data_IF_976310501223
#
_entry.id   IF_976310501223
#
_cell.length_a   1.000
_cell.length_b   1.000
_cell.length_c   1.000
_cell.angle_alpha   90.00
_cell.angle_beta   90.00
_cell.angle_gamma   90.00
#
_symmetry.space_group_name_H-M   'P 1'
#
loop_
_entity.id
_entity.type
_entity.pdbx_description
1 polymer ?
#
# COMPACT_ATOMS: atom_id res chain seq x y z
N UNK A 1 3.36 -76.37 43.72
CA UNK A 1 2.44 -76.52 44.71
C UNK A 1 1.56 -75.86 44.96
N UNK A 2 -0.02 -76.06 44.92
CA UNK A 2 -1.03 -75.71 45.58
C UNK A 2 -1.41 -73.70 45.20
N UNK A 3 -2.15 -74.18 44.56
CA UNK A 3 -3.90 -73.95 44.90
C UNK A 3 -4.45 -72.84 45.49
N UNK A 4 -4.98 -71.76 45.24
CA UNK A 4 -6.54 -70.77 44.65
C UNK A 4 -6.79 -69.94 44.78
N UNK A 5 -7.93 -70.03 43.80
CA UNK A 5 -9.08 -70.28 43.80
C UNK A 5 -10.13 -69.18 44.72
N UNK A 6 -10.35 -68.19 44.08
CA UNK A 6 -12.01 -67.38 44.41
C UNK A 6 -12.39 -66.81 43.21
N UNK A 7 -14.07 -67.75 43.42
CA UNK A 7 -14.88 -67.16 42.50
C UNK A 7 -15.81 -65.84 43.05
N UNK A 8 -16.05 -64.99 42.59
CA UNK A 8 -17.04 -63.68 42.87
C UNK A 8 -17.67 -63.34 41.78
N UNK A 9 -19.05 -64.15 42.16
CA UNK A 9 -20.30 -63.28 41.01
C UNK A 9 -20.56 -61.85 39.96
N UNK A 10 -20.71 -62.42 38.93
CA UNK A 10 -21.82 -61.73 38.10
C UNK A 10 -22.62 -60.92 38.55
N UNK A 11 -22.67 -59.63 38.88
CA UNK A 11 -24.28 -58.45 39.16
C UNK A 11 -24.22 -57.57 37.43
N UNK A 12 -25.63 -58.37 37.06
CA UNK A 12 -25.97 -57.73 35.79
C UNK A 12 -26.32 -56.42 36.26
N UNK A 13 -25.85 -56.11 35.01
CA UNK A 13 -26.70 -53.94 35.48
C UNK A 13 -27.50 -54.43 33.68
N UNK A 14 -28.56 -54.26 33.87
CA UNK A 14 -29.45 -53.93 32.67
C UNK A 14 -29.55 -52.70 32.52
N UNK A 15 -28.33 -51.93 31.38
CA UNK A 15 -28.17 -50.89 30.62
C UNK A 15 -29.24 -50.75 29.27
N UNK A 16 -30.71 -50.18 30.11
CA UNK A 16 -32.27 -49.92 28.86
C UNK A 16 -31.13 -48.57 27.86
N UNK A 17 -31.02 -49.08 26.95
CA UNK A 17 -30.54 -48.18 25.51
C UNK A 17 -31.77 -47.50 25.02
N UNK A 18 -32.08 -46.29 25.23
CA UNK A 18 -33.39 -45.54 25.08
C UNK A 18 -32.64 -44.66 23.76
N UNK A 19 -33.10 -45.63 22.66
CA UNK A 19 -33.07 -45.07 21.24
C UNK A 19 -33.63 -43.48 20.90
N UNK A 20 -32.80 -42.84 21.35
CA UNK A 20 -33.65 -41.10 20.76
C UNK A 20 -33.45 -41.08 19.46
N UNK A 21 -34.51 -41.03 18.71
CA UNK A 21 -34.54 -40.59 17.13
C UNK A 21 -34.52 -39.13 16.90
N UNK A 22 -33.43 -38.86 16.57
CA UNK A 22 -33.21 -37.61 16.20
C UNK A 22 -33.32 -37.04 15.10
N UNK A 23 -34.78 -36.78 14.40
CA UNK A 23 -34.93 -36.11 13.59
C UNK A 23 -34.54 -35.23 13.26
N UNK A 24 -33.51 -35.48 11.92
CA UNK A 24 -32.82 -34.39 11.21
C UNK A 24 -33.91 -34.07 10.45
N UNK A 25 -33.68 -32.82 10.81
CA UNK A 25 -34.74 -31.24 10.13
C UNK A 25 -33.52 -31.27 9.14
N UNK A 26 -33.98 -31.68 7.71
CA UNK A 26 -33.44 -30.39 6.88
C UNK A 26 -34.21 -29.30 6.77
N UNK A 27 -33.17 -28.56 7.04
CA UNK A 27 -33.53 -26.65 6.98
C UNK A 27 -33.57 -26.48 5.52
N UNK A 28 -34.87 -26.40 5.01
CA UNK A 28 -35.43 -26.01 3.38
C UNK A 28 -34.15 -25.27 2.88
N UNK A 29 -34.19 -25.15 1.91
CA UNK A 29 -32.47 -25.00 0.77
C UNK A 29 -32.75 -23.41 1.15
N UNK A 30 -32.14 -22.45 1.59
CA UNK A 30 -32.14 -20.53 1.46
C UNK A 30 -32.23 -20.31 0.08
N UNK A 31 -33.53 -19.21 0.23
CA UNK A 31 -33.63 -19.19 -1.34
C UNK A 31 -32.48 -18.21 -1.16
N UNK A 32 -32.19 -17.67 -2.76
CA UNK A 32 -31.31 -17.15 -3.55
C UNK A 32 -31.51 -15.65 -3.29
N UNK A 33 -33.02 -15.89 -3.60
CA UNK A 33 -33.45 -14.00 -3.50
C UNK A 33 -33.30 -13.75 -1.70
N UNK A 34 -33.20 -14.03 -0.80
CA UNK A 34 -33.05 -13.84 0.75
C UNK A 34 -32.38 -12.89 1.03
N UNK A 35 -30.72 -13.34 0.77
CA UNK A 35 -29.64 -12.52 0.47
C UNK A 35 -29.17 -11.51 -0.18
N UNK A 36 -30.29 -11.30 -1.12
CA UNK A 36 -30.48 -9.50 -1.51
C UNK A 36 -30.90 -8.12 -1.14
N UNK A 37 -31.02 -8.38 0.22
CA UNK A 37 -32.19 -7.79 0.74
C UNK A 37 -31.61 -6.98 2.08
N UNK A 38 -29.88 -7.40 2.50
CA UNK A 38 -29.68 -5.91 2.87
C UNK A 38 -28.94 -5.15 2.19
N UNK A 39 -29.99 -4.01 1.62
CA UNK A 39 -30.08 -3.11 0.92
C UNK A 39 -28.55 -2.23 1.43
N UNK A 40 -27.63 -2.16 0.05
CA UNK A 40 -26.67 -1.19 0.06
C UNK A 40 -27.58 0.03 -0.12
N UNK A 41 -27.48 0.26 1.03
CA UNK A 41 -28.79 1.82 0.89
C UNK A 41 -27.63 2.76 0.89
N UNK A 42 -27.80 3.32 -0.41
CA UNK A 42 -27.10 4.28 -1.04
C UNK A 42 -26.91 5.43 0.02
N UNK A 43 -25.70 5.54 0.75
CA UNK A 43 -25.20 6.76 1.77
C UNK A 43 -25.58 7.19 1.59
N UNK A 44 -26.36 8.38 2.13
CA UNK A 44 -26.85 9.75 2.06
C UNK A 44 -25.85 10.49 2.25
N UNK A 45 -25.77 11.26 0.94
CA UNK A 45 -24.37 11.82 0.53
C UNK A 45 -24.96 13.34 1.40
N UNK A 46 -23.56 13.55 2.31
CA UNK A 46 -23.90 15.12 2.29
C UNK A 46 -24.02 16.41 1.59
N UNK A 47 -23.45 15.97 0.50
CA UNK A 47 -23.78 16.87 -0.74
C UNK A 47 -23.71 16.33 -1.93
N UNK A 48 -25.11 16.16 -2.32
CA UNK A 48 -25.20 15.30 -3.79
C UNK A 48 -24.76 16.44 -5.03
N UNK A 49 -24.50 17.44 -4.86
CA UNK A 49 -23.53 18.07 -5.78
C UNK A 49 -22.46 17.87 -6.32
N UNK A 50 -21.36 17.92 -4.77
CA UNK A 50 -20.57 17.47 -5.12
C UNK A 50 -19.99 16.19 -5.05
N UNK A 51 -20.76 15.52 -4.98
CA UNK A 51 -21.12 13.68 -5.37
C UNK A 51 -21.02 13.57 -6.86
N UNK A 52 -22.08 14.29 -7.51
CA UNK A 52 -22.20 14.28 -8.81
C UNK A 52 -20.94 14.83 -9.75
N UNK A 53 -19.90 16.25 -9.64
CA UNK A 53 -19.14 16.67 -9.80
C UNK A 53 -18.19 15.59 -9.65
N UNK A 54 -17.71 14.71 -8.96
CA UNK A 54 -16.70 13.80 -8.03
C UNK A 54 -17.06 12.64 -9.48
N UNK A 55 -18.23 12.33 -9.65
CA UNK A 55 -18.51 11.37 -10.15
C UNK A 55 -18.01 11.80 -11.81
N UNK A 56 -18.57 12.86 -12.27
CA UNK A 56 -18.07 13.67 -13.41
C UNK A 56 -16.36 13.58 -13.99
N UNK A 57 -16.13 13.54 -12.67
CA UNK A 57 -14.14 13.50 -12.95
C UNK A 57 -14.12 12.62 -12.92
N UNK A 58 -14.57 11.66 -12.27
CA UNK A 58 -14.14 9.85 -12.34
C UNK A 58 -14.24 9.48 -14.15
N UNK A 59 -15.59 9.53 -14.31
CA UNK A 59 -15.63 9.47 -15.80
C UNK A 59 -14.92 9.86 -17.15
N UNK A 60 -14.44 10.97 -16.57
CA UNK A 60 -13.46 11.86 -17.64
C UNK A 60 -12.42 11.23 -17.44
N UNK A 61 -11.51 10.74 -16.15
CA UNK A 61 -10.44 10.63 -16.23
C UNK A 61 -10.54 8.85 -16.51
N UNK A 62 -11.36 7.94 -16.43
CA UNK A 62 -11.88 6.57 -16.44
C UNK A 62 -11.47 6.70 -17.94
N UNK A 63 -12.30 7.27 -19.08
CA UNK A 63 -12.29 7.37 -20.22
C UNK A 63 -10.95 7.86 -20.79
N UNK A 64 -10.56 9.00 -20.69
CA UNK A 64 -9.51 9.81 -21.00
C UNK A 64 -7.89 9.28 -20.60
N UNK A 65 -8.10 8.16 -19.80
CA UNK A 65 -6.75 7.41 -19.21
C UNK A 65 -7.00 5.97 -19.49
N UNK A 66 -8.21 5.99 -19.82
CA UNK A 66 -7.93 3.95 -20.38
C UNK A 66 -8.08 3.26 -19.41
N UNK A 67 -9.02 3.67 -18.34
CA UNK A 67 -8.79 3.26 -16.62
C UNK A 67 -10.01 2.11 -16.85
N UNK A 68 -9.42 0.45 -16.39
CA UNK A 68 -10.25 -0.93 -16.59
C UNK A 68 -11.29 -0.05 -15.77
N UNK A 69 -11.04 -0.19 -14.34
CA UNK A 69 -11.89 -0.03 -13.05
C UNK A 69 -10.94 1.04 -12.53
N UNK A 70 -11.83 2.09 -11.73
CA UNK A 70 -11.67 2.84 -10.66
C UNK A 70 -12.66 2.97 -9.42
N UNK A 71 -11.91 2.63 -8.06
CA UNK A 71 -12.69 2.58 -7.03
C UNK A 71 -12.20 3.64 -6.02
N UNK A 72 -13.18 4.35 -5.82
CA UNK A 72 -12.98 5.93 -5.20
C UNK A 72 -14.03 6.15 -3.70
N UNK A 73 -13.52 6.99 -2.85
CA UNK A 73 -13.94 7.04 -1.88
C UNK A 73 -13.63 8.48 -0.92
N UNK A 74 -14.48 9.41 -1.00
CA UNK A 74 -14.39 10.89 -0.68
C UNK A 74 -15.22 11.30 0.27
N UNK A 75 -14.39 11.63 1.44
CA UNK A 75 -15.03 12.08 2.86
C UNK A 75 -14.86 13.61 3.45
N UNK A 76 -15.33 14.25 3.99
CA UNK A 76 -15.01 15.60 4.42
C UNK A 76 -15.66 15.31 6.15
N UNK A 77 -14.32 15.45 6.96
CA UNK A 77 -14.68 15.47 8.32
C UNK A 77 -15.16 14.29 8.45
N UNK A 78 -16.63 14.42 9.29
CA UNK A 78 -16.81 12.45 9.82
C UNK A 78 -17.87 12.71 8.37
N UNK A 79 -18.26 13.32 7.59
CA UNK A 79 -19.34 13.05 6.40
C UNK A 79 -18.73 12.13 4.75
N UNK A 80 -19.81 11.39 4.47
CA UNK A 80 -19.19 10.86 3.08
C UNK A 80 -19.54 11.90 1.99
N UNK A 81 -18.58 12.29 1.26
CA UNK A 81 -19.35 12.69 -0.23
C UNK A 81 -20.00 11.49 -1.03
N UNK A 82 -18.38 10.53 -1.70
CA UNK A 82 -18.90 9.57 -2.56
C UNK A 82 -18.21 8.16 -2.23
N UNK A 83 -18.53 6.95 -1.91
CA UNK A 83 -18.29 5.88 -2.30
C UNK A 83 -18.60 5.15 -3.65
N UNK A 84 -17.77 4.69 -4.55
CA UNK A 84 -18.05 4.03 -5.62
C UNK A 84 -17.21 3.44 -6.64
N UNK A 85 -17.70 2.31 -7.46
CA UNK A 85 -16.48 1.39 -8.12
C UNK A 85 -17.35 1.84 -9.24
N UNK A 86 -16.56 2.29 -10.49
CA UNK A 86 -16.59 1.87 -11.77
C UNK A 86 -15.90 1.19 -12.93
N UNK A 87 -16.67 0.68 -14.03
CA UNK A 87 -15.76 -0.50 -14.57
C UNK A 87 -15.67 -2.00 -14.58
N UNK A 88 -14.84 -2.58 -14.83
CA UNK A 88 -14.44 -3.99 -14.47
C UNK A 88 -13.24 -4.12 -13.78
N UNK A 89 -13.60 -4.99 -12.90
CA UNK A 89 -12.10 -5.87 -12.43
C UNK A 89 -11.21 -6.84 -13.13
N UNK A 90 -12.37 -7.83 -13.97
CA UNK A 90 -11.81 -8.68 -14.82
C UNK A 90 -13.02 -8.48 -16.15
N UNK A 91 -12.82 -9.06 -17.47
CA UNK A 91 -14.06 -9.08 -18.33
C UNK A 91 -14.92 -9.81 -17.79
N UNK A 92 -16.31 -8.68 -17.82
CA UNK A 92 -17.53 -9.57 -17.44
C UNK A 92 -17.77 -9.53 -16.09
N UNK A 93 -16.68 -9.11 -15.05
CA UNK A 93 -16.88 -9.04 -13.58
C UNK A 93 -16.90 -7.15 -13.22
N UNK A 94 -18.02 -6.79 -12.71
CA UNK A 94 -18.11 -5.32 -12.17
C UNK A 94 -17.34 -4.82 -11.25
N UNK A 95 -16.57 -3.83 -10.95
CA UNK A 95 -15.37 -3.89 -10.08
C UNK A 95 -16.89 -3.54 -8.62
N UNK A 96 -16.09 -3.83 -7.58
CA UNK A 96 -17.17 -3.12 -6.48
C UNK A 96 -16.05 -2.46 -5.40
N UNK A 97 -16.87 -1.33 -4.27
CA UNK A 97 -15.86 -1.09 -3.64
C UNK A 97 -15.63 -1.81 -1.88
N UNK A 98 -16.13 -3.47 -2.07
CA UNK A 98 -15.95 -4.26 -1.27
C UNK A 98 -14.24 -4.94 -1.96
N UNK A 99 -13.82 -4.63 -2.92
CA UNK A 99 -12.35 -5.46 -3.48
C UNK A 99 -11.63 -4.93 -2.74
N UNK A 100 -10.40 -5.90 -2.81
CA UNK A 100 -9.19 -5.73 -2.21
C UNK A 100 -8.26 -5.24 -3.04
N UNK A 101 -7.33 -5.05 -3.01
CA UNK A 101 -5.76 -4.17 -3.66
C UNK A 101 -4.59 -4.22 -2.86
N UNK A 102 -3.91 -4.15 -3.60
CA UNK A 102 -2.09 -4.18 -2.60
C UNK A 102 -1.83 -2.32 -2.68
N UNK A 103 -1.68 -1.44 -1.22
CA UNK A 103 -1.47 -0.54 -1.16
C UNK A 103 -0.01 0.22 -1.38
N UNK A 104 0.93 -0.72 -1.99
CA UNK A 104 2.08 0.00 -2.73
C UNK A 104 2.53 0.84 -1.34
N UNK A 105 3.49 2.11 -1.94
CA UNK A 105 4.11 3.04 -1.39
C UNK A 105 2.75 3.63 -0.22
N UNK A 106 1.61 3.15 0.16
CA UNK A 106 0.76 3.53 1.22
C UNK A 106 2.04 3.19 1.95
N UNK A 107 2.28 2.12 2.28
CA UNK A 107 3.24 1.29 3.24
C UNK A 107 4.28 1.79 3.64
N UNK A 108 4.57 2.49 2.81
CA UNK A 108 5.85 3.63 3.10
C UNK A 108 5.46 4.52 4.50
N UNK A 109 4.81 5.07 4.28
CA UNK A 109 3.61 6.01 5.25
C UNK A 109 3.55 5.55 6.75
N UNK A 110 3.08 4.35 6.79
CA UNK A 110 3.28 3.39 7.93
C UNK A 110 4.29 2.96 8.57
N UNK A 111 5.60 3.07 7.45
CA UNK A 111 6.97 1.75 8.14
C UNK A 111 7.48 3.27 8.87
N UNK A 112 7.18 4.52 8.12
CA UNK A 112 7.85 6.35 8.70
C UNK A 112 7.13 6.26 10.06
N UNK A 113 5.96 6.06 10.28
CA UNK A 113 4.79 6.09 11.44
C UNK A 113 5.23 5.88 12.28
N UNK A 114 5.48 3.98 12.49
CA UNK A 114 6.36 3.07 13.21
C UNK A 114 7.11 3.97 13.39
N UNK A 115 8.81 4.46 12.28
CA UNK A 115 10.00 4.67 13.13
C UNK A 115 9.91 5.68 14.05
N UNK A 116 8.90 6.63 13.77
CA UNK A 116 8.56 7.77 14.61
C UNK A 116 7.76 7.25 15.99
N UNK A 117 6.79 6.69 15.94
CA UNK A 117 6.81 5.87 17.40
C UNK A 117 7.76 5.23 18.22
N UNK A 118 8.77 4.68 17.13
CA UNK A 118 9.89 3.90 18.29
C UNK A 118 10.75 5.24 18.53
N UNK A 119 10.67 5.82 18.25
CA UNK A 119 11.81 6.91 18.87
C UNK A 119 11.67 7.49 20.09
N UNK A 120 9.95 7.72 19.60
CA UNK A 120 9.41 8.28 21.20
C UNK A 120 9.13 7.84 21.76
N UNK A 121 9.26 6.15 21.77
CA UNK A 121 9.30 5.25 22.71
C UNK A 121 10.81 5.12 23.06
N UNK A 122 11.94 5.77 22.55
CA UNK A 122 12.96 5.43 22.65
C UNK A 122 14.22 4.01 22.55
N UNK A 123 13.73 3.49 21.81
CA UNK A 123 13.59 2.55 20.97
C UNK A 123 14.89 2.65 19.58
N UNK A 124 15.10 3.93 18.73
CA UNK A 124 15.79 4.19 18.45
C UNK A 124 15.57 5.39 18.11
N UNK A 125 17.06 6.53 17.53
CA UNK A 125 16.78 7.74 17.33
C UNK A 125 16.68 8.44 15.88
N UNK A 126 16.20 9.00 15.39
CA UNK A 126 16.40 9.33 13.39
C UNK A 126 17.98 9.67 13.34
N UNK A 127 18.73 10.30 14.10
CA UNK A 127 20.17 10.77 14.31
C UNK A 127 21.20 9.91 14.25
N UNK A 128 20.82 8.45 15.14
CA UNK A 128 21.41 7.23 15.09
C UNK A 128 22.16 6.57 13.82
N UNK A 129 23.56 6.58 13.51
CA UNK A 129 23.76 5.70 12.39
C UNK A 129 23.42 4.72 11.87
N UNK A 130 22.95 4.29 10.86
CA UNK A 130 22.73 3.04 10.59
C UNK A 130 23.92 1.72 10.81
N UNK A 131 24.86 2.27 11.08
CA UNK A 131 25.82 1.30 11.41
C UNK A 131 25.33 0.91 12.85
N UNK A 132 25.01 1.46 13.49
CA UNK A 132 24.57 0.95 14.95
C UNK A 132 24.04 0.03 14.66
N UNK A 133 23.37 -0.57 14.13
CA UNK A 133 22.29 -1.91 13.85
C UNK A 133 22.64 -2.38 12.69
N UNK A 134 23.38 -2.43 11.90
CA UNK A 134 24.16 -2.87 10.42
C UNK A 134 25.31 -2.60 10.19
N UNK A 135 26.24 -2.88 10.91
CA UNK A 135 27.51 -2.07 10.97
C UNK A 135 28.32 -2.76 9.51
N UNK A 136 28.15 -3.95 8.89
CA UNK A 136 28.67 -4.58 7.56
C UNK A 136 28.14 -4.20 6.49
N UNK A 137 27.20 -2.89 7.06
CA UNK A 137 26.10 -2.24 5.54
C UNK A 137 27.17 -1.20 5.18
N UNK A 138 27.60 -1.40 3.86
CA UNK A 138 28.60 -0.54 3.34
C UNK A 138 27.73 1.15 3.16
N UNK A 139 28.44 1.78 3.73
CA UNK A 139 28.25 3.79 3.92
C UNK A 139 27.03 3.45 5.01
N UNK A 140 27.03 2.80 6.01
CA UNK A 140 26.06 2.50 7.11
C UNK A 140 26.42 3.68 8.54
N UNK A 141 27.77 3.90 8.39
CA UNK A 141 28.30 4.80 9.55
C UNK A 141 27.95 6.44 8.88
N UNK A 142 27.87 6.50 7.35
CA UNK A 142 27.53 7.87 7.24
C UNK A 142 25.94 8.60 7.19
N UNK A 143 25.78 7.26 6.79
CA UNK A 143 23.66 7.63 6.62
C UNK A 143 23.12 7.24 8.12
N UNK A 144 21.90 8.21 8.65
CA UNK A 144 21.21 7.95 9.35
C UNK A 144 19.71 7.60 9.80
N UNK A 145 18.98 7.26 10.53
CA UNK A 145 17.84 6.43 9.76
C UNK A 145 16.90 7.42 9.36
N UNK A 146 16.50 8.93 10.31
CA UNK A 146 15.99 9.91 9.34
C UNK A 146 16.53 10.28 7.82
N UNK A 147 17.61 9.85 7.45
CA UNK A 147 18.14 10.07 6.01
C UNK A 147 17.49 9.27 5.52
N UNK A 148 17.08 7.53 5.62
CA UNK A 148 16.40 6.69 5.05
C UNK A 148 15.00 6.68 5.24
N UNK A 149 14.28 7.37 6.31
CA UNK A 149 12.99 7.78 6.48
C UNK A 149 12.65 8.79 5.18
N UNK A 150 13.68 9.63 4.83
CA UNK A 150 13.76 10.77 4.32
C UNK A 150 14.18 10.74 2.58
N UNK A 151 14.64 9.44 2.33
CA UNK A 151 15.23 9.37 1.10
C UNK A 151 16.55 10.15 0.69
N UNK A 152 16.71 10.82 1.43
CA UNK A 152 18.51 11.62 1.45
C UNK A 152 19.98 10.72 1.72
N UNK A 153 19.34 9.15 2.25
CA UNK A 153 20.69 8.35 2.12
C UNK A 153 21.54 8.75 1.30
N UNK A 154 21.27 8.87 -0.19
CA UNK A 154 21.83 8.58 -0.99
C UNK A 154 22.24 7.29 -1.88
N UNK A 155 21.52 6.01 -1.43
CA UNK A 155 21.80 4.67 -1.83
C UNK A 155 20.72 4.89 -2.81
N UNK A 156 21.28 4.21 -4.24
CA UNK A 156 20.68 4.29 -5.25
C UNK A 156 19.52 3.13 -5.54
N UNK A 157 18.26 3.75 -6.27
CA UNK A 157 17.32 2.43 -5.78
C UNK A 157 17.47 1.15 -6.81
N UNK A 158 16.84 0.05 -5.98
CA UNK A 158 17.54 -1.54 -6.90
C UNK A 158 16.42 -1.23 -7.96
N UNK A 159 15.15 -0.57 -7.66
CA UNK A 159 14.60 -1.40 -8.69
C UNK A 159 14.86 -0.50 -9.87
N UNK A 160 15.65 0.60 -9.95
CA UNK A 160 16.27 1.18 -11.34
C UNK A 160 17.88 0.76 -11.87
N UNK A 161 17.74 -0.49 -11.21
CA UNK A 161 18.77 -1.60 -11.67
C UNK A 161 18.45 -2.30 -12.85
N UNK A 162 18.61 -2.46 -13.91
CA UNK A 162 18.38 -3.16 -15.57
C UNK A 162 18.40 -4.58 -14.57
N UNK A 163 19.52 -5.59 -13.89
CA UNK A 163 19.47 -6.92 -13.65
C UNK A 163 18.52 -7.07 -12.35
N UNK A 164 17.92 -5.79 -11.77
CA UNK A 164 16.98 -6.22 -11.03
C UNK A 164 15.34 -6.19 -11.40
N UNK A 165 15.10 -5.49 -12.31
CA UNK A 165 14.28 -5.84 -13.78
C UNK A 165 14.13 -6.34 -14.30
N UNK A 166 15.77 -7.32 -14.91
CA UNK A 166 15.47 -8.39 -15.43
C UNK A 166 15.03 -9.58 -15.02
N UNK A 167 15.75 -9.61 -13.49
CA UNK A 167 15.51 -10.90 -12.68
C UNK A 167 13.96 -10.98 -11.99
N UNK A 168 13.20 -9.79 -11.76
CA UNK A 168 11.74 -9.27 -11.56
C UNK A 168 10.90 -10.14 -12.69
N UNK A 169 11.05 -9.46 -14.03
CA UNK A 169 10.22 -9.86 -15.15
C UNK A 169 10.69 -11.65 -15.82
N UNK A 170 11.52 -12.40 -14.95
CA UNK A 170 11.99 -13.49 -14.89
C UNK A 170 11.41 -14.24 -14.65
N UNK A 171 10.92 -13.70 -13.23
CA UNK A 171 10.14 -15.17 -12.52
C UNK A 171 9.59 -14.17 -11.34
N UNK A 172 8.50 -12.93 -12.02
CA UNK A 172 7.55 -12.40 -11.46
C UNK A 172 6.65 -12.85 -10.15
N UNK A 173 7.05 -14.16 -9.91
CA UNK A 173 6.06 -14.71 -8.85
C UNK A 173 7.13 -15.29 -7.89
N UNK A 174 8.19 -14.84 -7.58
CA UNK A 174 9.20 -15.00 -6.99
C UNK A 174 9.18 -14.52 -6.17
N UNK A 175 9.31 -15.05 -4.52
CA UNK A 175 9.50 -14.03 -3.16
C UNK A 175 11.09 -13.31 -3.16
N UNK A 176 11.29 -12.49 -2.63
CA UNK A 176 12.39 -12.02 -2.77
C UNK A 176 12.84 -11.20 -0.82
N UNK A 177 13.82 -11.75 -1.02
CA UNK A 177 14.48 -11.35 0.49
C UNK A 177 15.20 -9.84 1.18
N UNK A 178 15.04 -9.48 2.03
CA UNK A 178 15.64 -8.02 2.27
C UNK A 178 17.44 -7.55 1.66
N UNK A 179 17.76 -8.72 1.80
CA UNK A 179 19.22 -8.69 1.32
C UNK A 179 19.31 -8.78 0.28
N UNK A 180 18.69 -9.71 -1.03
CA UNK A 180 18.96 -9.59 -2.03
C UNK A 180 18.65 -8.64 -2.60
N UNK A 181 17.54 -7.91 -2.05
CA UNK A 181 17.00 -6.66 -2.69
C UNK A 181 18.49 -5.28 -2.86
N UNK A 182 18.54 -5.37 -1.46
CA UNK A 182 19.81 -3.98 -0.88
C UNK A 182 20.88 -4.28 -1.89
N UNK A 183 21.48 -5.60 -1.99
CA UNK A 183 22.52 -6.10 -3.04
C UNK A 183 22.83 -5.52 -4.32
N UNK A 184 21.58 -5.04 -4.81
CA UNK A 184 21.87 -4.47 -5.98
C UNK A 184 21.99 -3.19 -5.83
N UNK A 185 21.90 -2.40 -4.51
CA UNK A 185 22.56 -0.94 -4.68
C UNK A 185 23.20 -0.97 -3.58
N UNK A 186 23.34 -1.26 -2.82
CA UNK A 186 24.14 -1.28 -1.61
C UNK A 186 26.17 -1.32 -1.87
N UNK A 187 26.29 -2.32 -2.53
CA UNK A 187 28.02 -2.56 -3.79
C UNK A 187 28.06 -1.38 -4.83
N UNK A 188 27.36 -0.47 -4.92
CA UNK A 188 27.54 0.86 -5.46
C UNK A 188 27.98 1.70 -4.88
N UNK A 189 28.65 2.74 -5.62
CA UNK A 189 28.45 4.22 -5.04
C UNK A 189 27.66 4.89 -4.48
N UNK A 190 27.29 5.44 -3.30
CA UNK A 190 26.18 6.64 -3.10
C UNK A 190 26.19 7.76 -4.75
N UNK A 191 24.58 7.82 -5.30
CA UNK A 191 24.43 8.98 -6.15
C UNK A 191 24.69 9.82 -5.35
N UNK A 192 24.59 10.72 -4.07
CA UNK A 192 24.91 11.36 -4.05
C UNK A 192 25.51 11.51 -2.40
N UNK A 193 26.62 12.76 -1.51
CA UNK A 193 26.64 12.56 -0.12
C UNK A 193 25.24 12.38 0.59
N UNK A 194 25.08 11.86 1.79
CA UNK A 194 23.63 11.67 2.54
C UNK A 194 23.49 13.46 3.29
N UNK A 195 22.30 13.63 3.11
CA UNK A 195 21.34 14.61 3.36
C UNK A 195 21.81 16.01 2.47
N UNK A 196 22.80 15.78 1.32
CA UNK A 196 22.75 16.72 0.34
C UNK A 196 22.24 16.87 -0.96
N UNK A 197 21.09 15.61 -0.83
CA UNK A 197 20.02 15.71 -2.11
C UNK A 197 18.82 14.98 -2.03
N UNK A 198 18.42 14.44 -2.81
CA UNK A 198 16.75 13.59 -2.79
C UNK A 198 16.48 12.67 -3.95
N UNK A 199 16.51 11.53 -4.00
CA UNK A 199 16.02 10.59 -4.78
C UNK A 199 14.48 9.38 -4.39
N UNK A 200 13.83 8.99 -5.14
CA UNK A 200 12.97 8.38 -4.69
C UNK A 200 13.66 6.54 -4.57
N UNK A 201 14.25 6.33 -3.50
CA UNK A 201 14.65 4.97 -3.45
C UNK A 201 13.98 3.62 -2.75
N UNK A 202 13.74 2.69 -3.19
CA UNK A 202 12.96 1.67 -2.22
C UNK A 202 14.11 1.25 -1.31
N UNK A 203 15.39 1.15 -1.47
CA UNK A 203 16.59 0.60 -0.63
C UNK A 203 16.30 1.00 0.33
N UNK A 204 15.83 2.67 0.59
CA UNK A 204 15.79 3.15 2.02
C UNK A 204 15.08 2.87 2.66
N UNK A 205 14.09 2.08 2.43
CA UNK A 205 12.99 1.12 3.15
C UNK A 205 13.09 0.15 3.38
N UNK A 206 14.11 -0.83 2.96
CA UNK A 206 14.38 -2.08 3.00
C UNK A 206 15.29 -1.90 4.20
N UNK A 207 16.45 -0.91 4.20
CA UNK A 207 16.96 -0.82 5.13
C UNK A 207 16.73 -0.57 6.38
N UNK A 208 15.84 0.34 6.27
CA UNK A 208 14.81 0.94 7.58
C UNK A 208 13.53 0.10 8.19
N UNK A 209 13.41 -1.17 7.63
CA UNK A 209 13.07 -2.30 8.19
C UNK A 209 13.82 -3.24 8.73
N UNK A 210 15.14 -3.67 8.10
CA UNK A 210 15.98 -4.40 8.83
C UNK A 210 16.88 -3.33 9.93
N UNK A 211 16.50 -2.25 9.50
CA UNK A 211 16.85 -1.43 10.96
C UNK A 211 15.86 -1.21 12.63
N UNK A 212 14.74 -1.72 12.09
CA UNK A 212 13.73 -1.72 12.83
C UNK A 212 14.56 -3.29 13.75
N UNK A 213 13.57 -3.65 12.79
CA UNK A 213 14.11 -5.37 13.10
C UNK A 213 15.24 -5.80 14.05
N UNK A 214 16.21 -4.91 14.00
CA UNK A 214 17.20 -5.16 15.12
C UNK A 214 17.46 -4.03 16.19
N UNK A 215 16.63 -2.93 15.82
CA UNK A 215 16.79 -2.42 16.73
C UNK A 215 15.56 -2.42 18.11
N UNK A 216 14.62 -3.92 17.86
CA UNK A 216 13.31 -4.01 18.40
C UNK A 216 13.42 -5.40 18.82
N UNK A 217 13.48 -5.77 18.37
CA UNK A 217 14.08 -7.53 17.77
C UNK A 217 12.89 -8.32 17.66
N UNK A 218 11.86 -7.39 16.55
CA UNK A 218 10.51 -7.99 16.31
C UNK A 218 9.86 -7.51 14.88
N UNK A 219 9.63 -8.59 14.24
CA UNK A 219 9.53 -7.97 13.13
C UNK A 219 8.74 -6.74 12.60
N UNK A 220 8.70 -5.87 11.24
CA UNK A 220 8.34 -4.81 11.26
C UNK A 220 6.76 -5.40 10.98
N UNK A 221 6.23 -6.67 10.64
CA UNK A 221 4.68 -7.16 10.90
C UNK A 221 4.21 -6.98 11.79
N UNK A 222 4.67 -7.11 12.44
CA UNK A 222 4.35 -7.52 14.76
C UNK A 222 4.11 -5.76 15.00
N UNK A 223 5.24 -5.36 14.28
CA UNK A 223 5.50 -4.33 14.78
C UNK A 223 4.03 -3.13 14.53
N UNK A 224 3.72 -3.31 13.11
CA UNK A 224 2.96 -2.48 12.20
C UNK A 224 1.82 -2.53 12.61
N UNK A 225 1.15 -4.00 12.92
CA UNK A 225 0.16 -4.45 13.07
C UNK A 225 -0.43 -3.85 14.79
N UNK A 226 0.79 -4.29 15.57
CA UNK A 226 0.13 -3.85 17.34
C UNK A 226 0.77 -2.36 17.32
N UNK A 227 1.15 -0.91 16.51
CA UNK A 227 0.95 0.28 16.50
C UNK A 227 0.72 0.93 15.78
N UNK A 228 0.46 0.38 14.60
CA UNK A 228 -0.19 1.10 13.38
C UNK A 228 -1.28 0.99 13.07
N UNK A 229 -1.86 -0.37 12.40
CA UNK A 229 -2.63 -0.94 11.83
C UNK A 229 -4.05 -0.81 12.75
N UNK A 230 -3.62 -1.72 13.65
CA UNK A 230 -4.67 -1.94 14.49
C UNK A 230 -5.16 -0.91 15.44
N UNK A 231 -4.43 0.25 15.97
CA UNK A 231 -4.56 1.40 16.22
C UNK A 231 -5.83 2.27 15.48
N UNK A 232 -5.33 2.24 14.42
CA UNK A 232 -6.26 2.81 13.68
C UNK A 232 -7.54 1.76 12.86
N UNK A 233 -7.99 0.35 13.46
CA UNK A 233 -8.94 0.52 12.65
C UNK A 233 -8.63 -0.75 11.57
N UNK A 234 -7.61 -0.64 10.84
CA UNK A 234 -7.76 -0.71 9.53
C UNK A 234 -7.64 -2.37 9.17
N UNK A 235 -8.64 -3.15 9.40
CA UNK A 235 -9.15 -5.09 9.62
C UNK A 235 -9.09 -5.29 7.97
N UNK A 236 -9.20 -4.26 7.36
CA UNK A 236 -8.83 -4.99 5.95
C UNK A 236 -7.27 -4.41 5.29
N UNK A 237 -6.26 -4.25 6.49
CA UNK A 237 -5.29 -3.55 6.13
C UNK A 237 -4.03 -4.71 6.31
N UNK A 238 -3.32 -5.62 5.83
CA UNK A 238 -2.94 -7.04 6.41
C UNK A 238 -1.65 -6.66 5.24
N UNK A 239 -0.44 -7.47 5.67
CA UNK A 239 0.60 -8.55 4.96
C UNK A 239 0.05 -9.98 4.79
N UNK A 240 -0.72 -10.44 4.02
CA UNK A 240 -0.75 -11.66 3.61
C UNK A 240 0.31 -12.97 3.75
N UNK A 241 1.46 -12.81 4.29
CA UNK A 241 3.18 -13.25 3.70
C UNK A 241 3.54 -13.70 2.39
N UNK A 242 2.36 -13.57 0.86
CA UNK A 242 2.25 -14.48 0.04
C UNK A 242 2.19 -12.86 -1.24
N UNK A 243 1.96 -13.42 -2.18
CA UNK A 243 1.72 -13.03 -3.11
C UNK A 243 -0.49 -12.59 -3.55
N UNK A 244 -1.44 -13.41 -2.38
CA UNK A 244 -2.41 -13.26 -2.31
C UNK A 244 -3.25 -12.02 -2.21
N UNK A 245 -4.12 -12.02 -2.81
CA UNK A 245 -5.00 -10.68 -2.35
C UNK A 245 -6.46 -11.35 -1.91
N UNK A 246 -6.88 -11.20 -0.30
CA UNK A 246 -7.87 -10.97 -0.32
C UNK A 246 -9.09 -11.32 -1.14
N UNK A 247 -10.13 -12.12 -1.43
CA UNK A 247 -11.52 -12.03 -2.23
C UNK A 247 -12.34 -11.08 -1.12
N UNK A 248 -13.26 -9.98 -2.16
CA UNK A 248 -13.12 -10.34 -3.64
C UNK A 248 -12.01 -9.18 -4.23
N UNK A 249 -10.99 -9.44 -4.86
CA UNK A 249 -9.87 -9.07 -5.47
C UNK A 249 -10.12 -8.08 -6.24
N UNK A 250 -9.23 -6.30 -6.83
CA UNK A 250 -9.11 -5.88 -7.70
C UNK A 250 -8.28 -6.62 -8.92
N UNK A 251 -8.63 -7.30 -9.90
CA UNK A 251 -7.78 -7.51 -11.16
C UNK A 251 -6.68 -6.58 -11.64
N UNK A 252 -5.57 -6.75 -11.52
CA UNK A 252 -4.46 -5.79 -12.22
C UNK A 252 -4.27 -6.62 -13.83
N UNK A 253 -3.88 -5.70 -14.57
CA UNK A 253 -3.13 -6.29 -15.74
C UNK A 253 -1.89 -5.29 -16.79
N UNK A 254 -1.23 -5.78 -16.72
CA UNK A 254 0.08 -4.83 -17.24
C UNK A 254 0.73 -5.31 -18.68
N UNK A 255 1.59 -4.51 -19.12
CA UNK A 255 2.23 -4.64 -20.29
C UNK A 255 3.76 -4.42 -20.27
N UNK A 256 4.30 -4.24 -18.96
CA UNK A 256 6.03 -3.50 -18.34
C UNK A 256 6.27 -4.73 -18.92
N UNK A 257 6.41 -5.73 -19.28
CA UNK A 257 7.46 -7.05 -19.46
C UNK A 257 7.59 -7.19 -20.86
N UNK A 258 6.90 -6.22 -22.10
CA UNK A 258 7.13 -6.86 -23.20
C UNK A 258 8.93 -6.14 -23.53
N UNK A 259 9.14 -5.22 -22.71
CA UNK A 259 10.57 -4.97 -23.84
C UNK A 259 11.58 -6.51 -23.34
N UNK A 260 11.58 -6.72 -22.00
CA UNK A 260 11.93 -7.99 -21.54
C UNK A 260 11.15 -9.13 -22.47
N UNK A 261 10.51 -9.13 -22.54
CA UNK A 261 9.87 -10.48 -23.72
C UNK A 261 10.63 -10.22 -25.76
N UNK A 262 10.97 -8.94 -25.51
CA UNK A 262 11.39 -8.51 -27.08
C UNK A 262 10.67 -8.57 -28.05
N UNK A 263 8.93 -8.20 -27.67
CA UNK A 263 8.16 -8.30 -28.07
C UNK A 263 8.31 -6.63 -29.46
N UNK A 264 7.66 -6.91 -30.59
CA UNK A 264 7.51 -5.80 -31.39
C UNK A 264 6.95 -4.52 -30.97
N UNK A 265 7.24 -3.42 -31.37
CA UNK A 265 6.18 -2.42 -31.06
C UNK A 265 5.22 -1.98 -31.52
N UNK A 266 3.94 -2.35 -31.15
CA UNK A 266 2.39 -2.44 -31.53
C UNK A 266 1.87 -4.15 -31.66
N UNK A 267 2.87 -4.51 -31.15
CA UNK A 267 2.24 -6.01 -30.83
C UNK A 267 1.52 -6.42 -29.85
N UNK A 268 0.35 -7.01 -30.12
CA UNK A 268 -0.93 -6.87 -28.74
C UNK A 268 -0.19 -8.08 -27.58
N UNK A 269 0.15 -7.41 -26.34
CA UNK A 269 0.25 -7.94 -25.19
C UNK A 269 -0.35 -7.11 -24.02
N UNK A 270 -0.71 -8.38 -23.24
CA UNK A 270 -1.31 -7.76 -22.15
C UNK A 270 -1.56 -8.81 -20.81
N UNK A 271 -0.71 -9.09 -19.78
CA UNK A 271 -1.15 -9.90 -19.12
C UNK A 271 -1.31 -10.02 -17.41
N UNK A 272 -1.88 -10.82 -16.83
CA UNK A 272 -2.29 -10.85 -15.16
C UNK A 272 -1.65 -10.54 -14.41
N UNK A 273 -1.31 -9.33 -13.62
CA UNK A 273 -0.23 -8.96 -12.66
C UNK A 273 -0.66 -9.39 -11.45
N UNK A 274 -1.90 -9.50 -11.31
CA UNK A 274 -2.98 -9.19 -10.16
C UNK A 274 -2.01 -9.99 -8.80
N UNK A 275 -1.57 -11.40 -8.57
CA UNK A 275 -0.34 -11.97 -8.02
C UNK A 275 0.53 -12.15 -8.24
N UNK A 276 1.72 -10.94 -8.86
CA UNK A 276 3.09 -11.31 -9.12
C UNK A 276 3.24 -10.93 -7.16
N UNK A 277 4.55 -11.22 -7.31
CA UNK A 277 4.76 -11.40 -5.75
C UNK A 277 5.04 -9.76 -5.62
N UNK A 278 4.86 -9.21 -4.16
CA UNK A 278 5.28 -7.66 -4.42
C UNK A 278 6.44 -7.78 -3.44
N UNK A 279 6.95 -8.53 -2.89
CA UNK A 279 8.13 -8.68 -2.02
C UNK A 279 9.27 -7.44 -2.14
N UNK A 280 9.30 -7.19 -4.03
CA UNK A 280 10.48 -6.72 -4.31
C UNK A 280 9.92 -5.11 -3.95
N UNK A 281 8.86 -4.83 -3.12
CA UNK A 281 8.33 -3.19 -3.37
C UNK A 281 9.27 -2.63 -2.27
N UNK A 282 9.07 -3.15 -0.97
CA UNK A 282 9.48 -2.33 0.06
C UNK A 282 9.47 -3.19 0.96
N UNK A 283 10.22 -2.99 2.97
CA UNK A 283 10.71 -3.60 3.59
C UNK A 283 9.20 -5.41 3.80
N UNK A 284 9.90 -6.20 3.99
CA UNK A 284 9.34 -7.19 4.41
C UNK A 284 8.21 -7.07 5.58
N UNK A 285 6.93 -7.44 5.94
CA UNK A 285 6.20 -6.84 6.87
C UNK A 285 5.34 -5.65 6.35
N UNK A 286 5.73 -4.97 5.26
CA UNK A 286 5.17 -3.69 4.85
C UNK A 286 4.18 -3.64 3.50
N UNK A 287 4.43 -5.15 2.72
CA UNK A 287 4.03 -5.04 1.93
C UNK A 287 2.22 -5.74 2.15
N UNK A 288 1.32 -4.39 1.87
CA UNK A 288 0.14 -5.48 2.51
C UNK A 288 -0.93 -4.75 1.38
N UNK A 289 -2.10 -5.55 1.74
CA UNK A 289 -3.75 -5.50 0.98
C UNK A 289 -4.16 -4.57 1.57
N UNK A 290 -5.10 -4.10 0.86
CA UNK A 290 -6.10 -3.06 1.90
C UNK A 290 -7.57 -2.73 0.68
N UNK A 291 -8.13 -2.20 1.37
CA UNK A 291 -10.05 -1.97 0.76
C UNK A 291 -9.72 -0.02 0.34
N UNK A 292 -10.85 0.02 0.00
CA UNK A 292 -10.92 2.27 -0.28
C UNK A 292 -11.37 1.95 1.15
N UNK A 293 -12.21 1.56 2.03
CA UNK A 293 -12.49 1.89 3.26
C UNK A 293 -11.12 2.27 4.18
N UNK A 294 -10.10 1.17 4.46
CA UNK A 294 -8.72 1.60 5.23
C UNK A 294 -8.42 2.54 4.33
N UNK A 295 -7.98 2.17 3.38
CA UNK A 295 -6.97 3.97 2.36
C UNK A 295 -7.56 5.06 2.90
N UNK A 296 -8.91 4.89 2.62
CA UNK A 296 -9.42 6.37 3.19
C UNK A 296 -9.34 7.02 5.21
N UNK A 297 -9.44 5.51 5.75
CA UNK A 297 -9.04 5.82 7.04
C UNK A 297 -7.59 6.40 7.09
N UNK A 298 -6.52 5.61 6.03
CA UNK A 298 -5.03 5.91 6.65
C UNK A 298 -5.27 7.33 5.79
N UNK A 299 -5.97 7.46 5.01
CA UNK A 299 -5.56 9.27 4.67
C UNK A 299 -5.91 9.89 5.83
N UNK A 300 -7.11 10.18 6.60
CA UNK A 300 -7.53 10.96 7.57
C UNK A 300 -6.24 10.59 8.76
N UNK A 301 -6.10 9.58 9.01
CA UNK A 301 -4.89 9.47 9.93
C UNK A 301 -3.82 9.71 9.94
N UNK A 302 -3.20 9.14 9.13
CA UNK A 302 -1.44 9.28 8.32
C UNK A 302 -1.60 11.06 8.34
N UNK A 303 -2.37 11.72 7.33
CA UNK A 303 -2.68 13.29 7.17
C UNK A 303 -2.79 14.18 7.91
N UNK A 304 -3.66 13.57 9.41
CA UNK A 304 -3.77 14.23 10.35
C UNK A 304 -2.77 14.10 11.76
N UNK A 305 -1.61 13.00 12.01
CA UNK A 305 -0.91 12.57 12.23
C UNK A 305 -1.47 11.75 13.83
N UNK A 306 -2.33 11.40 13.75
CA UNK A 306 -3.43 10.51 14.51
C UNK A 306 -2.63 9.90 16.16
N UNK A 307 -1.78 9.02 15.20
CA UNK A 307 -0.91 8.21 16.08
C UNK A 307 0.71 8.77 16.75
N UNK A 308 0.79 9.81 16.45
CA UNK A 308 2.09 10.46 16.47
C UNK A 308 1.96 11.90 17.17
N UNK A 309 2.98 12.02 18.33
CA UNK A 309 2.98 13.16 19.13
C UNK A 309 3.01 14.62 18.13
N UNK A 310 2.61 15.58 18.15
CA UNK A 310 2.57 16.79 17.65
C UNK A 310 4.02 17.18 17.41
N UNK A 311 5.13 16.86 17.50
CA UNK A 311 6.11 17.46 17.69
C UNK A 311 7.01 16.56 16.17
N UNK A 312 6.99 15.13 16.25
CA UNK A 312 6.71 13.82 15.75
C UNK A 312 5.95 14.40 14.12
N UNK A 313 4.73 14.27 14.37
CA UNK A 313 3.86 14.57 13.41
C UNK A 313 4.50 15.77 12.10
N UNK A 314 4.82 16.93 13.12
CA UNK A 314 5.66 18.13 11.89
C UNK A 314 6.87 17.41 11.68
N UNK A 315 7.55 16.64 12.15
CA UNK A 315 8.72 16.02 11.56
C UNK A 315 8.69 15.16 10.10
N UNK A 316 7.53 14.62 10.00
CA UNK A 316 6.81 13.68 8.97
C UNK A 316 6.76 14.50 7.83
N UNK A 317 5.74 15.86 8.29
CA UNK A 317 5.08 16.32 7.01
C UNK A 317 6.38 17.28 6.73
N UNK A 318 7.85 17.68 7.18
CA UNK A 318 8.55 18.61 6.74
C UNK A 318 8.82 18.81 5.29
N UNK A 319 8.95 19.75 5.27
CA UNK A 319 9.38 20.03 3.81
C UNK A 319 10.44 21.06 3.54
N UNK A 320 11.71 20.72 4.27
CA UNK A 320 12.28 21.22 4.03
C UNK A 320 13.99 20.93 2.86
N UNK A 321 13.53 19.89 2.33
CA UNK A 321 13.66 19.80 1.28
C UNK A 321 13.61 21.06 -0.16
N UNK A 322 12.84 21.80 0.04
CA UNK A 322 12.38 22.81 -1.12
C UNK A 322 13.62 23.33 -1.31
N UNK A 323 13.23 23.84 -2.57
CA UNK A 323 15.20 24.48 -2.79
C UNK A 323 16.51 23.64 -2.53
N UNK A 324 16.66 22.66 -1.85
CA UNK A 324 18.12 22.19 -1.72
C UNK A 324 18.32 20.99 -2.36
N UNK A 325 17.28 20.62 -3.77
CA UNK A 325 17.36 19.06 -4.07
C UNK A 325 17.41 19.51 -5.43
N UNK A 326 18.36 18.72 -6.20
CA UNK A 326 18.17 19.22 -8.19
C UNK A 326 18.27 17.87 -8.67
N UNK A 327 17.98 18.03 -10.04
CA UNK A 327 18.31 16.81 -10.68
C UNK A 327 19.79 16.23 -11.23
N UNK A 328 20.19 15.10 -11.01
CA UNK A 328 20.84 14.10 -11.26
C UNK A 328 21.30 13.59 -12.34
N UNK A 329 22.21 13.58 -13.54
CA UNK A 329 22.54 12.53 -14.61
C UNK A 329 22.32 11.27 -14.25
N UNK A 330 21.55 10.61 -14.70
CA UNK A 330 21.84 8.52 -14.29
C UNK A 330 20.87 8.38 -13.12
N UNK A 331 19.84 9.50 -12.42
CA UNK A 331 19.09 9.01 -11.39
C UNK A 331 17.51 9.80 -11.56
N UNK A 332 17.09 9.01 -12.27
CA UNK A 332 15.25 9.33 -12.80
C UNK A 332 14.44 9.98 -11.79
N UNK A 333 14.80 9.68 -10.89
CA UNK A 333 14.00 10.08 -9.11
C UNK A 333 14.58 10.71 -8.60
N UNK A 334 15.85 11.63 -9.01
CA UNK A 334 16.40 12.62 -8.41
C UNK A 334 15.58 14.07 -9.22
N UNK A 335 14.41 14.87 -8.77
CA UNK A 335 14.28 16.34 -8.65
C UNK A 335 14.35 16.96 -8.31
N UNK A 336 13.89 18.64 -8.61
CA UNK A 336 13.88 19.61 -6.85
C UNK A 336 12.69 19.38 -6.53
N UNK A 337 13.02 19.54 -5.42
CA UNK A 337 11.32 19.79 -5.01
C UNK A 337 10.74 20.96 -4.59
N UNK A 338 9.62 21.10 -4.35
CA UNK A 338 8.83 22.10 -4.76
C UNK A 338 7.94 22.40 -3.79
N UNK A 339 6.54 23.26 -3.58
CA UNK A 339 5.85 23.41 -3.18
C UNK A 339 4.63 22.09 -3.51
N UNK A 340 4.61 22.48 -4.66
CA UNK A 340 3.57 21.41 -5.38
C UNK A 340 3.92 19.61 -5.31
N UNK A 341 5.18 19.43 -4.82
CA UNK A 341 5.98 18.32 -4.21
C UNK A 341 6.83 18.42 -3.33
N UNK A 342 6.77 18.12 -1.99
CA UNK A 342 8.12 17.83 -0.77
C UNK A 342 7.95 16.85 -0.31
N UNK A 343 9.13 15.77 -0.54
CA UNK A 343 9.26 14.67 0.43
C UNK A 343 9.58 14.70 1.98
N UNK A 344 9.03 14.16 3.25
CA UNK A 344 8.76 14.44 4.06
C UNK A 344 9.50 12.88 4.66
N UNK A 345 9.18 12.72 5.62
CA UNK A 345 9.63 11.08 6.33
C UNK A 345 8.30 10.05 5.96
N UNK A 346 8.70 9.48 5.56
CA UNK A 346 7.58 8.57 4.02
C UNK A 346 5.93 9.17 4.07
N UNK A 347 6.08 10.46 3.71
CA UNK A 347 4.87 11.08 3.29
C UNK A 347 5.50 12.18 2.01
N UNK A 348 4.40 12.44 1.55
CA UNK A 348 4.75 13.49 0.25
C UNK A 348 3.69 14.89 1.03
N UNK A 349 3.98 16.11 0.67
CA UNK A 349 3.17 17.36 1.00
C UNK A 349 3.12 17.71 -0.79
N UNK A 350 2.16 18.58 -0.79
CA UNK A 350 1.66 18.64 -2.24
C UNK A 350 0.88 20.24 -2.02
N UNK A 351 0.87 21.55 -1.70
CA UNK A 351 0.65 22.76 -1.24
C UNK A 351 0.16 22.44 0.29
N UNK A 352 -1.45 22.34 0.61
CA UNK A 352 -1.81 22.20 1.66
C UNK A 352 -1.66 20.87 2.32
N UNK A 353 -1.90 19.41 0.92
CA UNK A 353 -2.40 18.16 1.09
C UNK A 353 -0.98 17.45 1.36
N UNK A 354 -1.71 16.15 2.34
CA UNK A 354 -0.77 15.33 2.27
C UNK A 354 -0.69 14.28 1.88
N UNK A 355 -0.44 13.30 0.60
CA UNK A 355 -0.63 12.21 0.39
C UNK A 355 0.75 10.74 0.29
N UNK A 356 0.10 9.62 -0.13
CA UNK A 356 0.72 8.83 -1.08
C UNK A 356 0.12 8.70 -2.62
N UNK A 357 1.29 7.82 -3.50
CA UNK A 357 0.82 7.75 -5.20
C UNK A 357 1.42 6.60 -5.57
N UNK A 358 1.16 5.41 -5.09
CA UNK A 358 1.80 4.15 -5.46
C UNK A 358 1.80 3.35 -6.90
N UNK A 359 2.28 3.35 -7.95
CA UNK A 359 2.16 2.93 -9.05
C UNK A 359 2.91 1.69 -9.28
N UNK A 360 2.29 0.39 -9.91
CA UNK A 360 3.14 -0.26 -10.21
C UNK A 360 2.56 -1.50 -10.46
N UNK A 361 2.81 -2.86 -11.16
CA UNK A 361 2.57 -3.95 -12.26
C UNK A 361 0.93 -3.78 -12.65
N UNK A 362 0.51 -2.51 -13.69
CA UNK A 362 -0.80 -2.65 -13.97
C UNK A 362 -1.93 -2.16 -12.82
N UNK A 363 -1.31 -1.39 -11.76
CA UNK A 363 -2.23 -0.53 -11.04
C UNK A 363 -1.73 0.62 -10.39
N UNK A 364 -2.90 1.22 -10.04
CA UNK A 364 -2.47 2.43 -9.04
C UNK A 364 -2.92 3.29 -7.89
N UNK A 365 -2.68 3.62 -6.83
CA UNK A 365 -3.57 3.75 -5.79
C UNK A 365 -3.03 5.66 -5.42
N UNK A 366 -4.03 5.93 -4.95
CA UNK A 366 -3.44 7.69 -4.31
C UNK A 366 -4.36 7.55 -2.71
N UNK A 367 -3.77 8.10 -2.01
CA UNK A 367 -4.68 8.83 -0.95
C UNK A 367 -4.06 10.56 -0.89
N UNK A 368 -5.27 10.86 -0.24
CA UNK A 368 -4.47 12.59 -0.56
C UNK A 368 -5.62 13.06 1.09
N UNK A 369 -4.73 13.90 1.63
CA UNK A 369 -5.45 14.86 2.99
C UNK A 369 -5.35 15.73 3.15
N UNK A 370 -6.59 16.72 3.12
CA UNK A 370 -6.50 18.34 3.19
C UNK A 370 -6.88 18.52 4.70
N UNK A 371 -5.85 18.60 5.94
CA UNK A 371 -6.02 18.89 7.10
C UNK A 371 -6.92 19.99 6.94
N UNK A 372 -7.45 21.48 6.87
CA UNK A 372 -7.84 22.55 6.61
C UNK A 372 -8.75 21.89 6.98
N UNK A 373 -9.62 21.58 5.75
CA UNK A 373 -11.12 20.87 5.66
C UNK A 373 -11.25 19.75 6.46
N UNK A 374 -10.24 18.72 6.77
CA UNK A 374 -10.66 17.41 6.57
C UNK A 374 -11.11 16.04 5.92
N UNK A 375 -10.76 16.70 4.59
CA UNK A 375 -11.05 15.85 3.50
C UNK A 375 -10.28 15.18 3.19
N UNK A 376 -11.12 14.06 3.09
CA UNK A 376 -9.88 12.64 2.21
C UNK A 376 -10.46 12.21 1.30
N UNK A 377 -9.49 12.03 0.36
CA UNK A 377 -9.33 11.40 -0.72
C UNK A 377 -9.01 10.00 -1.35
N UNK A 378 -9.64 8.81 -1.57
CA UNK A 378 -8.99 7.64 -1.72
C UNK A 378 -9.52 6.97 -2.73
N UNK A 379 -8.46 6.73 -3.87
CA UNK A 379 -8.65 6.37 -5.25
C UNK A 379 -7.79 4.44 -5.52
N UNK A 380 -8.05 3.45 -5.95
CA UNK A 380 -7.80 2.82 -6.54
C UNK A 380 -8.36 2.67 -8.24
N UNK A 381 -7.21 2.57 -8.74
CA UNK A 381 -7.15 2.15 -10.40
C UNK A 381 -6.39 0.72 -11.17
N UNK A 382 -7.03 0.53 -11.90
CA UNK A 382 -6.33 -0.48 -12.61
C UNK A 382 -6.67 -0.21 -14.13
N UNK A 383 -5.58 -0.88 -15.36
CA UNK A 383 -5.49 0.01 -16.60
C UNK A 383 -6.51 -0.64 -17.97
N UNK A 384 -6.57 -0.45 -18.95
CA UNK A 384 -6.83 -1.01 -20.08
C UNK A 384 -5.68 -1.34 -21.20
N UNK A 385 -5.61 -1.86 -21.99
CA UNK A 385 -4.27 -2.40 -22.73
C UNK A 385 -3.94 -1.03 -23.60
N UNK A 386 -4.90 -0.14 -24.06
CA UNK A 386 -4.51 1.20 -24.56
C UNK A 386 -4.00 2.34 -23.75
N UNK A 387 -3.99 1.92 -22.56
CA UNK A 387 -3.27 2.85 -21.38
C UNK A 387 -1.65 2.93 -21.13
N UNK A 388 -1.30 1.59 -22.16
CA UNK A 388 0.18 1.35 -22.07
C UNK A 388 0.85 1.76 -23.51
N UNK A 389 2.33 2.31 -23.85
CA UNK A 389 2.58 2.61 -24.32
C UNK A 389 3.44 1.43 -25.24
N UNK A 390 2.65 1.40 -26.86
CA UNK A 390 3.05 0.04 -27.90
C UNK A 390 4.33 -0.51 -27.61
N UNK A 391 5.29 0.17 -26.97
CA UNK A 391 6.69 0.09 -27.50
C UNK A 391 7.28 -0.60 -26.63
N UNK A 392 6.96 0.30 -25.13
CA UNK A 392 8.10 0.01 -23.72
C UNK A 392 7.07 -0.77 -22.40
N UNK A 393 5.62 -0.09 -23.42
CA UNK A 393 4.64 -0.79 -21.75
C UNK A 393 4.50 0.14 -20.38
N UNK A 394 5.41 0.98 -20.88
CA UNK A 394 5.04 2.31 -19.67
C UNK A 394 3.24 2.93 -20.02
N UNK A 395 3.48 3.15 -18.72
CA UNK A 395 1.84 4.26 -18.59
C UNK A 395 1.95 5.28 -17.28
N UNK A 396 1.13 5.80 -17.24
CA UNK A 396 0.73 7.00 -16.31
C UNK A 396 0.60 6.65 -14.92
N UNK A 397 0.97 7.04 -13.89
CA UNK A 397 -0.54 7.19 -13.07
C UNK A 397 -1.53 7.96 -12.86
N UNK A 398 -2.47 7.46 -13.36
CA UNK A 398 -3.58 7.99 -13.25
C UNK A 398 -4.01 8.06 -12.22
N UNK A 399 -3.86 7.30 -10.98
CA UNK A 399 -4.67 7.68 -9.17
C UNK A 399 -4.42 8.86 -8.99
N UNK A 400 -2.92 9.72 -9.49
CA UNK A 400 -2.55 10.96 -8.92
C UNK A 400 -3.11 11.89 -9.79
N UNK A 401 -3.51 11.76 -11.06
CA UNK A 401 -4.00 12.78 -11.49
C UNK A 401 -5.41 12.62 -11.11
N UNK A 402 -6.15 12.02 -11.13
CA UNK A 402 -7.49 11.65 -10.57
C UNK A 402 -8.15 12.08 -8.66
N UNK A 403 -7.18 12.21 -7.76
CA UNK A 403 -7.17 12.23 -7.06
C UNK A 403 -7.10 13.92 -6.36
N UNK A 404 -5.58 14.42 -7.50
CA UNK A 404 -5.81 15.84 -7.76
C UNK A 404 -7.23 16.72 -8.47
N UNK A 405 -7.94 15.78 -9.44
CA UNK A 405 -8.87 16.79 -9.54
C UNK A 405 -10.23 16.48 -8.67
N UNK A 406 -10.30 15.60 -8.23
CA UNK A 406 -10.99 15.68 -7.04
C UNK A 406 -11.03 16.56 -5.67
N UNK A 407 -9.52 16.56 -5.39
CA UNK A 407 -9.29 17.74 -4.74
C UNK A 407 -9.73 19.37 -4.80
N UNK A 408 -9.38 19.04 -6.54
CA UNK A 408 -10.19 20.58 -7.16
C UNK A 408 -11.12 20.91 -6.84
N UNK A 409 -12.20 19.90 -7.11
CA UNK A 409 -13.69 19.79 -7.66
C UNK A 409 -13.95 19.86 -5.77
N UNK A 410 -13.37 19.68 -4.55
CA UNK A 410 -13.81 19.12 -3.26
C UNK A 410 -13.51 20.17 -2.76
N UNK A 411 -12.07 20.68 -2.87
CA UNK A 411 -11.76 22.13 -1.94
C UNK A 411 -11.36 22.61 -3.03
N UNK A 412 -11.75 23.59 -4.01
CA UNK A 412 -11.85 24.42 -4.91
C UNK A 412 -11.05 25.93 -4.00
N UNK A 413 -11.13 25.99 -3.23
CA UNK A 413 -10.47 27.67 -2.25
C UNK A 413 -8.89 27.04 -2.25
N UNK A 414 -8.37 25.57 -1.70
CA UNK A 414 -7.30 25.40 -1.49
C UNK A 414 -6.99 23.89 -3.08
N UNK A 415 -6.89 23.60 -4.04
CA UNK A 415 -6.71 22.53 -4.75
C UNK A 415 -5.38 21.79 -4.67
N UNK A 416 -5.11 20.50 -4.54
CA UNK A 416 -4.22 20.16 -4.72
C UNK A 416 -2.90 21.10 -6.02
N UNK A 417 -1.95 21.23 -5.69
CA UNK A 417 -0.98 21.99 -6.92
C UNK A 417 -1.04 20.77 -8.42
N UNK A 418 -1.18 21.45 -9.12
CA UNK A 418 -0.33 20.54 -10.63
C UNK A 418 1.13 20.40 -10.64
N UNK A 419 1.09 19.14 -10.50
CA UNK A 419 2.44 18.34 -10.70
C UNK A 419 3.08 18.93 -12.13
N UNK A 420 3.50 20.28 -12.15
CA UNK A 420 4.75 20.53 -13.60
C UNK A 420 5.95 19.55 -13.49
#
# INVERSE_FOLDING_TARGET
MRRRGSRTRLAGVLVAVAVLATACHVAPPLDPESERSESQGTPLTADPAKAEAVRAVVESVRASSHLRAVIVRVTSGDQEILTEAVGESMPGVPATTAMHFRNGAVAISYVATLALLLEEQGALSLDDKVSQYLPDLRYADRVTIGQLAQMTSGYADYVADPLMADAQYAEPFRPWTPEELIAYSTGKPLVYAPGTNWNYSHTNYVILGLVIEKATGRSVDDLLQEKVLGPLGLENTEDPGTAAIPEPALHAFTSERREFLKLKPGEPFIEESTYWNPSWTITRGAVQTTNIFDLNTTAHAIGSGRLLKPESYQKMITRDLIGKTTAIDGCPTCFPQSVGYSYGLGIVTSGSWVLQNPLFSGAAGAFGYHPPTRTAIAVAVTFEPEAFDPATGGYANAADQLWRLIGETVVPDDPPPIRR
#
